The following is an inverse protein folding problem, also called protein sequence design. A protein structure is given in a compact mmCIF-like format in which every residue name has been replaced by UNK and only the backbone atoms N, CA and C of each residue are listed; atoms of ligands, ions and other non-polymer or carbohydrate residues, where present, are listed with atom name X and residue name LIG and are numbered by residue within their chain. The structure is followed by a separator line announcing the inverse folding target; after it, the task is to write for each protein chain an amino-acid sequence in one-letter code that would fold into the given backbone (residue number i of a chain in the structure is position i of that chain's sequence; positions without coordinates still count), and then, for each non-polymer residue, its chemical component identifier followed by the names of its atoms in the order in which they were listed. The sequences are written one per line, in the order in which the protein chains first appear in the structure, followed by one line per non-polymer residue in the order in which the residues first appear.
data_IF_696097525650
#
_entry.id   IF_696097525650
#
_cell.length_a   1.000
_cell.length_b   1.000
_cell.length_c   1.000
_cell.angle_alpha   90.00
_cell.angle_beta   90.00
_cell.angle_gamma   90.00
#
_symmetry.space_group_name_H-M   'P 1'
#
loop_
_entity.id
_entity.type
_entity.pdbx_description
1 polymer ?
#
# COMPACT_ATOMS: atom_id res chain seq x y z
N UNK A 1 15.49 3.88 10.73
CA UNK A 1 15.63 5.80 10.26
C UNK A 1 14.15 5.52 10.20
N UNK A 2 12.82 6.63 10.22
CA UNK A 2 11.88 6.13 10.34
C UNK A 2 12.22 7.77 9.30
N UNK A 3 12.02 7.36 7.57
CA UNK A 3 11.68 8.94 6.70
C UNK A 3 11.17 9.97 7.45
N UNK A 4 11.75 11.00 7.27
CA UNK A 4 10.71 11.89 7.90
C UNK A 4 8.99 11.93 6.69
N UNK A 5 8.11 12.11 7.29
CA UNK A 5 6.90 12.16 6.92
C UNK A 5 6.82 13.82 5.86
N UNK A 6 6.35 13.87 4.09
CA UNK A 6 6.72 15.15 3.46
C UNK A 6 7.68 14.85 3.14
N UNK A 7 8.06 13.68 2.72
CA UNK A 7 9.57 13.86 1.84
C UNK A 7 9.69 13.63 0.60
N UNK A 8 10.66 13.48 -0.11
CA UNK A 8 10.44 12.55 -1.76
C UNK A 8 10.70 11.22 -1.43
N UNK A 9 11.44 11.11 -0.83
CA UNK A 9 11.92 9.68 -0.13
C UNK A 9 10.45 8.91 0.06
N UNK A 10 9.51 9.21 0.98
CA UNK A 10 8.55 8.93 1.18
C UNK A 10 7.38 8.68 -0.17
N UNK A 11 7.41 9.52 -0.81
CA UNK A 11 6.62 9.97 -2.62
C UNK A 11 6.74 8.46 -3.09
N UNK A 12 8.23 8.09 -3.08
CA UNK A 12 9.02 7.19 -3.88
C UNK A 12 8.77 5.44 -3.23
N UNK A 13 8.71 5.68 -2.08
CA UNK A 13 8.22 4.48 -0.94
C UNK A 13 6.83 4.26 -1.35
N UNK A 14 5.76 5.55 -1.00
CA UNK A 14 4.83 5.22 -1.74
C UNK A 14 4.51 4.66 -2.99
N UNK A 15 5.00 5.55 -4.05
CA UNK A 15 4.78 4.91 -5.62
C UNK A 15 5.48 3.50 -5.84
N UNK A 16 6.60 3.13 -5.26
CA UNK A 16 6.77 1.70 -5.50
C UNK A 16 6.19 0.31 -4.72
N UNK A 17 6.02 1.53 -3.50
CA UNK A 17 5.09 0.17 -2.47
C UNK A 17 3.40 -0.74 -3.34
N UNK A 18 2.73 1.12 -4.30
CA UNK A 18 1.94 0.78 -4.93
C UNK A 18 1.68 0.02 -6.19
N UNK A 19 2.91 -0.12 -6.98
CA UNK A 19 3.75 -0.91 -7.62
C UNK A 19 3.42 -2.63 -7.43
N UNK A 20 3.67 -2.87 -6.06
CA UNK A 20 4.38 -4.14 -5.39
C UNK A 20 2.88 -4.66 -4.91
N UNK A 21 1.76 -3.58 -4.58
CA UNK A 21 0.79 -4.30 -4.20
C UNK A 21 -0.24 -4.83 -5.31
N UNK A 22 0.19 -3.74 -6.48
CA UNK A 22 -0.81 -4.14 -7.54
C UNK A 22 -0.69 -5.48 -8.99
N UNK A 23 0.93 -5.97 -8.40
CA UNK A 23 1.16 -7.29 -8.66
C UNK A 23 0.31 -8.27 -8.35
N UNK A 24 0.05 -8.24 -6.76
CA UNK A 24 -1.00 -9.16 -6.28
C UNK A 24 -2.96 -9.03 -7.00
N UNK A 25 -3.00 -7.84 -8.19
CA UNK A 25 -3.97 -7.92 -8.52
C UNK A 25 -5.10 -6.68 -7.50
N UNK A 26 -4.30 -5.90 -6.72
CA UNK A 26 -4.94 -5.60 -5.54
C UNK A 26 -4.93 -4.07 -5.72
N UNK A 27 -5.99 -3.24 -5.76
CA UNK A 27 -5.90 -1.29 -6.09
C UNK A 27 -5.56 -1.06 -5.33
N UNK A 28 -4.30 0.34 -5.08
CA UNK A 28 -3.32 0.60 -3.98
C UNK A 28 -3.30 2.19 -4.49
N UNK A 29 -3.39 3.19 -3.38
CA UNK A 29 -2.96 4.84 -3.72
C UNK A 29 -1.92 5.25 -2.68
N UNK A 30 -1.14 6.08 -2.84
CA UNK A 30 -0.22 6.51 -1.85
C UNK A 30 -1.43 7.18 -0.87
N UNK A 31 -0.50 6.41 0.47
CA UNK A 31 -1.39 7.26 1.57
C UNK A 31 -0.42 8.63 2.08
N UNK A 32 -1.67 9.22 2.48
CA UNK A 32 -1.62 10.55 3.30
C UNK A 32 -1.59 11.27 4.35
N UNK A 33 -1.48 11.92 4.86
CA UNK A 33 -1.92 12.39 6.16
C UNK A 33 -2.84 13.56 6.07
N UNK A 34 -3.24 13.95 7.60
CA UNK A 34 -4.52 14.50 7.78
C UNK A 34 -4.30 16.35 6.65
N UNK A 35 -2.62 16.07 6.66
CA UNK A 35 -2.32 17.88 5.89
C UNK A 35 -2.02 17.49 4.69
N UNK A 36 -2.27 16.14 3.88
CA UNK A 36 -2.15 15.86 2.82
C UNK A 36 -0.53 15.26 2.29
N UNK A 37 0.32 15.04 3.44
CA UNK A 37 1.79 15.10 2.98
C UNK A 37 1.94 13.34 2.92
N UNK A 38 3.01 13.20 1.58
CA UNK A 38 3.18 11.68 1.29
C UNK A 38 3.66 11.05 2.81
N UNK A 39 2.99 9.83 3.05
CA UNK A 39 3.52 9.23 4.12
C UNK A 39 4.76 8.23 4.22
N UNK A 40 5.07 7.64 2.63
CA UNK A 40 5.55 6.38 2.74
C UNK A 40 4.45 5.43 2.54
N UNK A 41 3.47 5.33 3.22
CA UNK A 41 2.34 4.31 3.29
C UNK A 41 2.07 3.93 1.98
N UNK A 42 0.84 2.79 2.10
CA UNK A 42 0.37 2.13 1.17
C UNK A 42 -0.71 2.47 1.21
N UNK A 43 -2.49 2.90 0.97
CA UNK A 43 -3.67 2.51 1.16
C UNK A 43 -4.36 1.65 0.02
N UNK A 44 -5.05 0.90 1.06
CA UNK A 44 -5.76 -0.73 0.12
C UNK A 44 -6.87 -0.37 0.53
N UNK A 45 -8.05 -1.22 -0.19
CA UNK A 45 -9.38 -1.48 0.51
C UNK A 45 -9.34 -2.84 1.21
N UNK A 46 -9.85 -2.67 2.47
CA UNK A 46 -9.28 -3.60 3.77
C UNK A 46 -10.62 -4.89 2.96
N UNK A 47 -11.63 -5.03 2.34
CA UNK A 47 -12.43 -5.98 1.85
C UNK A 47 -11.36 -6.35 0.70
N UNK A 48 -11.34 -5.88 -0.34
CA UNK A 48 -10.07 -6.36 -1.28
C UNK A 48 -8.72 -7.21 -1.18
N UNK A 49 -8.09 -6.99 0.36
CA UNK A 49 -7.26 -7.31 1.05
C UNK A 49 -7.58 -8.41 2.10
N UNK A 50 -8.83 -8.31 2.68
CA UNK A 50 -9.17 -9.41 3.33
C UNK A 50 -9.78 -10.83 2.20
N UNK A 51 -10.22 -10.33 1.23
CA UNK A 51 -10.77 -11.15 -0.24
C UNK A 51 -9.44 -11.92 -0.46
N UNK A 52 -8.16 -11.12 -1.03
CA UNK A 52 -7.18 -11.60 -1.20
C UNK A 52 -6.16 -12.28 -0.43
N UNK A 53 -6.03 -12.07 1.12
CA UNK A 53 -5.55 -12.87 1.93
C UNK A 53 -6.27 -14.33 1.82
N UNK A 54 -7.93 -14.46 1.94
CA UNK A 54 -8.53 -15.29 2.36
C UNK A 54 -8.16 -16.14 1.32
N UNK A 55 -8.61 -15.88 -0.29
CA UNK A 55 -7.91 -16.75 -1.49
C UNK A 55 -6.51 -17.19 -1.15
N UNK A 56 -5.35 -16.22 -0.99
CA UNK A 56 -3.77 -16.94 -0.55
C UNK A 56 -3.75 -18.15 -0.18
N UNK A 57 -4.70 -18.29 1.37
CA UNK A 57 -4.32 -19.35 2.46
C UNK A 57 -5.86 -20.45 2.01
N UNK A 58 -6.71 -20.08 1.22
CA UNK A 58 -7.69 -21.64 0.95
C UNK A 58 -7.23 -22.50 -0.20
N UNK A 59 -6.33 -21.72 -0.93
CA UNK A 59 -5.84 -22.52 -2.36
C UNK A 59 -5.18 -23.56 -2.00
N UNK A 60 -4.88 -23.82 -0.79
CA UNK A 60 -3.24 -24.71 -0.90
C UNK A 60 -4.43 -26.37 -0.43
N UNK A 61 -5.52 -27.04 -0.94
CA UNK A 61 -5.73 -27.77 -0.56
C UNK A 61 -5.62 -28.78 -2.74
#
# INVERSE_FOLDING_TARGET
MTTPIGSAAAELRAYYGCAEVEKHGLNAVPAYDEHGRPTGLVAIDADEFCDWLFDLYSGDE
#
